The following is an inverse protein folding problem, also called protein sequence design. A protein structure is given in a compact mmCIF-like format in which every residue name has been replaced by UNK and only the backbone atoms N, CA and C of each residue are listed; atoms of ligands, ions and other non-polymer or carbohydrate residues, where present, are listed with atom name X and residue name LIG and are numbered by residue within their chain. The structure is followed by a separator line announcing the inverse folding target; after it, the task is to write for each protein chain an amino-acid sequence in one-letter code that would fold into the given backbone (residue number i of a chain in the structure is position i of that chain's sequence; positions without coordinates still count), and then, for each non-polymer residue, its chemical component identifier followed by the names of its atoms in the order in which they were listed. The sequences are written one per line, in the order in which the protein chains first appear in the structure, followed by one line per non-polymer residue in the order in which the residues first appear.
data_IF_591337218841
#
_entry.id   IF_591337218841
#
_cell.length_a   1.000
_cell.length_b   1.000
_cell.length_c   1.000
_cell.angle_alpha   90.00
_cell.angle_beta   90.00
_cell.angle_gamma   90.00
#
_symmetry.space_group_name_H-M   'P 1'
#
loop_
_entity.id
_entity.type
_entity.pdbx_description
1 polymer ?
#
# COMPACT_ATOMS: atom_id res chain seq x y z
N UNK A 1 -2.80 -20.74 13.65
CA UNK A 1 -2.56 -22.02 12.81
C UNK A 1 -3.50 -22.62 11.60
N UNK A 2 -5.11 -23.04 12.51
CA UNK A 2 -6.24 -23.57 12.44
C UNK A 2 -6.45 -23.23 10.66
N UNK A 3 -6.61 -21.29 10.63
CA UNK A 3 -7.24 -20.87 9.50
C UNK A 3 -5.71 -21.42 8.57
N UNK A 4 -4.58 -21.46 8.30
CA UNK A 4 -3.52 -21.42 7.81
C UNK A 4 -3.65 -23.17 6.83
N UNK A 5 -3.44 -23.99 7.96
CA UNK A 5 -4.04 -25.52 7.55
C UNK A 5 -5.14 -25.57 6.74
N UNK A 6 -6.18 -25.04 7.15
CA UNK A 6 -7.74 -25.21 6.32
C UNK A 6 -7.41 -24.60 4.98
N UNK A 7 -7.03 -23.59 4.43
CA UNK A 7 -5.76 -22.74 3.31
C UNK A 7 -5.28 -24.72 2.70
N UNK A 8 -4.53 -24.87 2.91
CA UNK A 8 -3.83 -26.12 2.61
C UNK A 8 -4.43 -27.14 2.51
N UNK A 9 -5.18 -27.47 3.23
CA UNK A 9 -6.62 -28.27 3.12
C UNK A 9 -7.56 -27.94 2.02
N UNK A 10 -7.60 -26.88 1.93
CA UNK A 10 -8.50 -26.64 0.64
C UNK A 10 -7.49 -26.87 -0.67
N UNK A 11 -6.42 -27.18 -0.79
CA UNK A 11 -5.36 -27.14 -2.13
C UNK A 11 -5.01 -28.20 -2.22
N UNK A 12 -4.74 -29.33 -1.32
CA UNK A 12 -4.58 -30.67 -1.66
C UNK A 12 -5.05 -31.44 -0.54
N UNK A 13 -5.73 -32.84 -1.89
CA UNK A 13 -6.30 -33.63 -0.55
C UNK A 13 -5.37 -35.11 -1.03
N UNK A 14 -5.39 -35.37 0.49
CA UNK A 14 -4.80 -36.56 1.01
C UNK A 14 -4.86 -36.22 2.82
N UNK A 15 -5.33 -37.31 3.22
CA UNK A 15 -5.35 -37.31 4.99
C UNK A 15 -4.01 -37.95 5.35
N UNK A 16 -3.98 -37.89 6.62
CA UNK A 16 -3.21 -38.93 7.59
C UNK A 16 -3.43 -38.20 8.81
N UNK A 17 -4.24 -38.41 9.79
CA UNK A 17 -4.05 -38.33 11.50
C UNK A 17 -2.86 -38.55 12.78
N UNK A 18 -2.09 -37.76 13.16
CA UNK A 18 -1.74 -37.86 14.44
C UNK A 18 -1.19 -36.91 15.33
N UNK A 19 -2.24 -37.04 16.89
CA UNK A 19 -1.34 -36.22 18.05
C UNK A 19 -1.56 -35.01 18.22
N UNK A 20 -1.11 -34.50 19.22
CA UNK A 20 -2.07 -34.56 20.55
C UNK A 20 -1.88 -32.94 21.74
N UNK A 21 -2.95 -33.25 22.53
CA UNK A 21 -3.01 -31.91 23.39
C UNK A 21 -1.45 -31.55 24.53
N UNK A 22 -1.08 -30.15 24.92
CA UNK A 22 -1.12 -30.06 25.69
C UNK A 22 -1.15 -28.94 26.29
N UNK A 23 -2.52 -28.19 27.59
CA UNK A 23 -2.83 -27.44 28.05
C UNK A 23 -2.22 -26.85 29.03
N UNK A 24 -1.70 -25.33 29.15
CA UNK A 24 -1.01 -24.92 30.29
C UNK A 24 -1.51 -23.93 30.61
N UNK A 25 -2.53 -23.39 31.59
CA UNK A 25 -2.94 -22.52 32.40
C UNK A 25 -2.22 -21.66 33.17
N UNK A 26 -1.53 -20.59 32.82
CA UNK A 26 -0.51 -19.52 33.58
C UNK A 26 -1.92 -18.34 34.36
N UNK A 27 -2.29 -18.09 35.39
CA UNK A 27 -3.08 -17.71 36.28
C UNK A 27 -2.43 -16.29 36.58
N UNK A 28 -2.63 -15.21 35.49
CA UNK A 28 -2.26 -13.64 35.90
C UNK A 28 -2.95 -12.70 36.50
N UNK A 29 -2.54 -12.28 38.07
CA UNK A 29 -3.40 -11.40 38.94
C UNK A 29 -4.13 -10.23 38.24
N UNK A 30 -5.67 -10.01 38.65
CA UNK A 30 -6.19 -8.70 38.15
C UNK A 30 -6.24 -7.70 38.92
N UNK A 31 -5.84 -6.43 37.60
CA UNK A 31 -5.77 -5.19 38.28
C UNK A 31 -6.73 -4.41 37.53
N UNK A 32 -7.50 -3.75 38.34
CA UNK A 32 -8.38 -2.58 37.66
C UNK A 32 -9.45 -2.63 36.53
N UNK A 33 -10.61 -3.06 36.62
CA UNK A 33 -11.44 -2.96 35.61
C UNK A 33 -11.58 -1.53 35.28
N UNK A 34 -12.03 -1.30 33.99
CA UNK A 34 -12.04 -0.28 32.96
C UNK A 34 -11.87 -0.21 31.05
N UNK A 35 -11.24 -1.02 31.07
CA UNK A 35 -10.75 -1.38 29.78
C UNK A 35 -10.37 -2.51 28.32
N UNK A 36 -11.20 -3.55 29.47
CA UNK A 36 -11.20 -4.89 28.53
C UNK A 36 -12.19 -5.62 27.79
N UNK A 37 -12.66 -4.79 26.87
CA UNK A 37 -13.89 -5.24 25.90
C UNK A 37 -13.56 -5.13 24.73
N UNK A 38 -13.43 -6.37 24.08
CA UNK A 38 -12.54 -6.87 22.61
C UNK A 38 -13.72 -6.12 21.77
N UNK A 39 -13.29 -5.46 20.31
CA UNK A 39 -14.08 -4.94 19.32
C UNK A 39 -15.00 -5.84 19.20
N UNK A 40 -16.03 -5.61 18.48
CA UNK A 40 -17.51 -6.01 17.85
C UNK A 40 -17.94 -5.95 16.35
N UNK A 41 -17.29 -5.05 16.01
CA UNK A 41 -17.50 -4.18 14.58
C UNK A 41 -16.03 -3.71 13.95
N UNK A 42 -16.37 -3.63 12.98
CA UNK A 42 -15.43 -3.05 12.03
C UNK A 42 -16.18 -2.36 10.47
N UNK A 43 -14.70 -1.16 10.19
CA UNK A 43 -15.23 -0.34 9.27
C UNK A 43 -14.54 -0.33 7.73
N UNK A 44 -15.22 -0.85 6.97
CA UNK A 44 -14.30 -1.28 5.50
C UNK A 44 -14.35 0.11 5.20
N UNK A 45 -13.22 0.72 4.43
CA UNK A 45 -12.53 2.04 3.58
C UNK A 45 -12.30 1.38 2.29
N UNK A 46 -12.45 1.95 1.06
CA UNK A 46 -12.00 1.82 -0.28
C UNK A 46 -11.66 3.07 -1.20
N UNK A 47 -10.74 3.67 -1.75
CA UNK A 47 -11.21 4.02 -2.96
C UNK A 47 -11.77 3.72 -3.75
N UNK A 48 -11.96 4.76 -4.93
CA UNK A 48 -12.76 4.17 -6.17
C UNK A 48 -11.91 3.56 -6.74
N UNK A 49 -12.34 2.49 -7.69
CA UNK A 49 -11.26 1.61 -8.80
C UNK A 49 -12.09 1.87 -9.48
N UNK A 50 -11.14 2.15 -10.90
CA UNK A 50 -11.87 1.65 -12.21
C UNK A 50 -10.67 1.15 -12.64
N UNK A 51 -11.00 -0.05 -13.72
CA UNK A 51 -10.13 -1.11 -14.21
C UNK A 51 -10.48 -1.57 -15.84
N UNK A 52 -9.95 -1.54 -16.67
CA UNK A 52 -9.33 -1.11 -17.76
C UNK A 52 -8.39 -1.34 -18.51
N UNK A 53 -8.20 -1.69 -19.56
CA UNK A 53 -7.11 -1.66 -20.76
C UNK A 53 -7.22 -0.12 -21.51
N UNK A 54 -6.68 0.99 -21.29
CA UNK A 54 -6.49 2.23 -21.51
C UNK A 54 -7.03 3.38 -20.40
N UNK A 55 -7.89 2.89 -19.60
CA UNK A 55 -8.32 3.78 -18.62
C UNK A 55 -7.59 5.21 -18.49
N UNK A 56 -6.36 4.57 -17.99
CA UNK A 56 -5.32 6.24 -18.19
C UNK A 56 -5.40 7.14 -18.79
N UNK A 57 -6.10 7.21 -20.10
CA UNK A 57 -6.43 8.21 -20.71
C UNK A 57 -7.86 9.09 -20.97
N UNK A 58 -8.19 8.43 -19.41
CA UNK A 58 -9.82 9.68 -18.96
C UNK A 58 -9.42 10.50 -17.80
N UNK A 59 -8.29 10.22 -17.54
CA UNK A 59 -7.50 11.08 -16.37
C UNK A 59 -7.97 12.49 -16.15
N UNK A 60 -7.93 13.12 -17.81
CA UNK A 60 -8.09 14.11 -17.92
C UNK A 60 -9.85 15.09 -17.82
N UNK A 61 -10.28 13.91 -18.07
CA UNK A 61 -11.92 14.17 -18.17
C UNK A 61 -12.27 14.00 -16.69
N UNK A 62 -11.24 13.04 -15.75
CA UNK A 62 -11.85 13.15 -14.53
C UNK A 62 -11.13 14.28 -13.77
N UNK A 63 -10.72 14.99 -13.86
CA UNK A 63 -10.03 16.11 -13.41
C UNK A 63 -10.92 17.17 -13.98
N UNK A 64 -11.77 17.19 -14.78
CA UNK A 64 -12.35 18.12 -15.71
C UNK A 64 -13.32 18.11 -14.69
N UNK A 65 -14.21 16.88 -14.56
CA UNK A 65 -15.68 16.79 -13.77
C UNK A 65 -15.36 16.94 -12.38
N UNK A 66 -14.12 17.10 -11.69
CA UNK A 66 -14.05 17.67 -10.38
C UNK A 66 -13.60 18.71 -10.07
N UNK A 67 -13.95 19.55 -11.18
CA UNK A 67 -13.51 20.99 -11.59
C UNK A 67 -12.12 21.34 -11.01
N UNK A 68 -10.97 20.55 -11.06
CA UNK A 68 -9.62 21.04 -10.55
C UNK A 68 -8.99 21.76 -11.63
N UNK A 69 -8.13 22.50 -11.28
CA UNK A 69 -7.42 23.82 -12.75
C UNK A 69 -6.17 23.38 -12.68
N UNK A 70 -5.60 23.24 -11.39
CA UNK A 70 -4.11 23.21 -11.50
C UNK A 70 -3.76 21.37 -10.86
N UNK A 71 -3.01 20.68 -11.52
CA UNK A 71 -2.83 19.64 -10.94
C UNK A 71 -1.34 19.17 -10.92
N UNK A 72 -0.76 18.76 -9.76
CA UNK A 72 0.55 19.10 -9.23
C UNK A 72 0.84 17.09 -9.91
N UNK A 73 1.45 17.10 -10.51
CA UNK A 73 1.67 15.22 -11.15
C UNK A 73 2.78 14.41 -10.75
N UNK A 74 2.47 13.52 -9.88
CA UNK A 74 4.14 13.01 -9.43
C UNK A 74 4.21 11.58 -9.98
N UNK A 75 5.69 11.66 -10.34
CA UNK A 75 6.12 10.37 -10.82
C UNK A 75 7.72 10.55 -10.40
N UNK A 76 8.06 9.19 -11.13
CA UNK A 76 9.94 8.94 -10.84
C UNK A 76 10.73 8.97 -12.10
N UNK A 77 12.07 9.08 -11.48
CA UNK A 77 12.84 9.60 -12.99
C UNK A 77 13.08 8.49 -14.19
N UNK A 78 12.55 7.42 -13.72
CA UNK A 78 12.33 6.12 -14.36
C UNK A 78 11.23 6.26 -15.33
N UNK A 79 10.11 6.87 -14.88
CA UNK A 79 9.07 6.71 -15.80
C UNK A 79 8.46 7.75 -16.55
N UNK A 80 9.27 8.78 -16.44
CA UNK A 80 8.46 10.09 -16.73
C UNK A 80 9.12 9.96 -18.23
N UNK A 81 9.71 9.27 -18.90
CA UNK A 81 10.08 9.18 -20.18
C UNK A 81 9.11 8.14 -20.77
N UNK A 82 8.73 7.07 -20.19
CA UNK A 82 7.93 6.32 -20.41
C UNK A 82 6.01 6.74 -21.34
N UNK A 83 5.69 5.49 -21.56
CA UNK A 83 4.61 5.95 -22.90
C UNK A 83 2.93 6.05 -21.83
N UNK A 84 3.16 5.68 -20.05
CA UNK A 84 1.97 5.76 -19.21
C UNK A 84 2.07 7.39 -19.03
N UNK A 85 3.20 7.97 -18.57
CA UNK A 85 2.88 9.23 -18.76
C UNK A 85 3.11 10.57 -19.89
N UNK A 86 3.42 9.50 -21.38
CA UNK A 86 2.94 10.15 -22.25
C UNK A 86 1.31 10.42 -22.50
N UNK A 87 0.63 9.05 -22.38
CA UNK A 87 -0.55 8.87 -22.09
C UNK A 87 -1.35 10.28 -20.91
N UNK A 88 -1.03 9.68 -19.97
CA UNK A 88 -1.26 10.87 -18.76
C UNK A 88 -1.62 12.39 -19.04
N UNK A 89 -0.41 12.72 -19.80
CA UNK A 89 0.32 14.18 -19.62
C UNK A 89 -0.88 14.96 -20.93
N UNK A 90 -0.91 13.79 -22.14
CA UNK A 90 -2.00 14.31 -23.03
C UNK A 90 -3.13 13.74 -23.06
N UNK A 91 -3.50 13.35 -22.06
CA UNK A 91 -5.03 13.47 -21.12
C UNK A 91 -5.22 14.78 -20.67
N UNK A 92 -4.54 15.34 -19.81
CA UNK A 92 -4.30 16.15 -19.23
C UNK A 92 -4.49 17.50 -20.34
N UNK A 93 -3.43 17.55 -21.05
CA UNK A 93 -3.83 18.40 -22.28
C UNK A 93 -5.03 18.85 -22.54
N UNK A 94 -5.59 17.45 -23.51
CA UNK A 94 -6.69 17.67 -23.95
C UNK A 94 -8.40 18.12 -23.19
N UNK A 95 -8.05 17.82 -22.15
CA UNK A 95 -9.10 17.99 -21.10
C UNK A 95 -8.54 19.35 -20.65
N UNK A 96 -7.69 20.12 -21.16
CA UNK A 96 -7.17 21.33 -20.65
C UNK A 96 -6.75 21.85 -19.38
N UNK A 97 -6.52 20.97 -18.66
CA UNK A 97 -6.09 20.96 -17.43
C UNK A 97 -4.75 21.28 -17.01
N UNK A 98 -4.31 22.22 -16.34
CA UNK A 98 -3.09 22.49 -16.05
C UNK A 98 -2.11 21.83 -15.11
N UNK A 99 -1.06 21.56 -15.64
CA UNK A 99 -0.67 20.73 -14.57
C UNK A 99 0.92 21.04 -14.39
N UNK A 100 1.99 20.34 -13.24
CA UNK A 100 3.34 20.76 -13.14
C UNK A 100 3.91 19.30 -12.68
N UNK A 101 4.88 18.71 -13.43
CA UNK A 101 5.50 17.78 -12.91
C UNK A 101 5.88 17.45 -11.54
N UNK A 102 6.40 16.71 -10.24
CA UNK A 102 7.28 16.39 -9.72
C UNK A 102 7.85 14.72 -10.64
N UNK A 103 9.13 14.99 -11.09
CA UNK A 103 9.78 14.00 -11.10
C UNK A 103 10.63 13.18 -10.42
N UNK A 104 11.02 14.19 -9.27
CA UNK A 104 11.55 13.89 -8.12
C UNK A 104 11.94 12.57 -6.96
N UNK A 105 10.53 12.20 -7.10
CA UNK A 105 9.72 11.08 -6.38
C UNK A 105 11.12 9.79 -6.24
N UNK A 106 11.77 9.73 -4.64
CA UNK A 106 12.49 8.71 -4.48
C UNK A 106 12.19 7.31 -4.42
N UNK A 107 12.65 6.60 -4.91
CA UNK A 107 12.48 4.74 -4.60
C UNK A 107 12.61 4.62 -3.11
N UNK A 108 11.75 4.34 -2.28
CA UNK A 108 11.72 4.14 -0.87
C UNK A 108 11.96 5.52 -0.22
N UNK A 109 10.99 6.26 -0.49
CA UNK A 109 11.27 7.60 0.30
C UNK A 109 11.52 7.85 1.16
N UNK A 110 11.93 9.02 1.38
CA UNK A 110 12.51 9.45 3.10
C UNK A 110 11.37 10.83 3.91
N UNK A 111 11.76 11.10 5.01
CA UNK A 111 11.25 12.17 5.61
C UNK A 111 11.57 13.66 5.08
N UNK A 112 12.80 13.56 4.51
CA UNK A 112 13.36 14.58 3.98
C UNK A 112 12.95 14.92 2.38
N UNK A 113 12.60 13.37 0.96
CA UNK A 113 11.86 14.09 -0.04
C UNK A 113 10.17 13.79 0.08
N UNK A 114 9.74 13.39 1.38
CA UNK A 114 8.16 13.70 1.39
C UNK A 114 8.21 15.34 2.11
N UNK A 115 8.63 16.30 2.65
CA UNK A 115 8.85 17.55 3.15
C UNK A 115 9.47 18.60 2.04
N UNK A 116 10.38 18.07 0.75
CA UNK A 116 10.00 18.85 -0.27
C UNK A 116 8.98 18.30 -1.81
N UNK A 117 8.38 17.25 -1.32
CA UNK A 117 6.90 16.79 -2.55
C UNK A 117 6.04 17.82 -1.78
N UNK A 118 5.68 18.14 -0.17
CA UNK A 118 4.90 18.60 0.35
C UNK A 118 5.32 20.38 0.01
N UNK A 119 6.42 20.92 -0.16
CA UNK A 119 6.63 22.21 -0.33
C UNK A 119 6.60 22.56 -1.91
N UNK A 120 6.79 21.78 -2.46
CA UNK A 120 6.48 21.70 -3.73
C UNK A 120 4.80 22.13 -4.41
N UNK A 121 4.28 21.51 -3.46
CA UNK A 121 2.21 21.40 -3.40
C UNK A 121 2.11 23.00 -2.63
N UNK A 122 2.78 23.01 -1.84
CA UNK A 122 2.24 24.48 -1.10
C UNK A 122 2.80 25.67 -1.80
N UNK A 123 4.03 26.22 -2.52
CA UNK A 123 4.13 26.50 -3.02
C UNK A 123 3.46 26.85 -4.65
N UNK A 124 3.63 25.74 -5.29
CA UNK A 124 2.87 26.02 -6.48
C UNK A 124 1.08 26.36 -6.38
N UNK A 125 0.04 25.79 -4.64
CA UNK A 125 -0.50 26.19 -4.72
C UNK A 125 -2.01 25.03 -5.77
N UNK A 126 -1.14 24.01 -6.10
CA UNK A 126 -2.09 22.81 -6.83
C UNK A 126 -3.79 22.42 -5.86
N UNK A 127 -4.45 22.51 -6.75
CA UNK A 127 -5.89 22.14 -6.09
C UNK A 127 -6.52 20.56 -6.57
N UNK A 128 -5.62 19.82 -6.89
CA UNK A 128 -5.48 18.25 -7.02
C UNK A 128 -4.31 18.42 -7.37
N UNK A 129 -3.83 16.78 -6.97
CA UNK A 129 -2.98 15.75 -7.19
C UNK A 129 -3.32 14.71 -7.87
N UNK A 130 -2.17 14.37 -8.97
CA UNK A 130 -2.41 12.86 -9.64
C UNK A 130 -0.72 12.09 -9.39
N UNK A 131 -0.68 10.94 -9.38
CA UNK A 131 0.18 10.00 -9.01
C UNK A 131 0.45 9.20 -9.88
N UNK A 132 1.58 8.78 -10.55
CA UNK A 132 1.77 8.00 -11.66
C UNK A 132 3.00 7.30 -11.26
N UNK A 133 3.12 5.94 -10.64
CA UNK A 133 4.03 5.71 -10.06
C UNK A 133 3.86 4.02 -9.58
N UNK A 134 4.83 3.23 -8.68
CA UNK A 134 4.38 2.59 -7.80
C UNK A 134 4.39 3.28 -6.42
N UNK A 135 4.29 2.36 -5.20
CA UNK A 135 4.11 2.51 -4.19
C UNK A 135 4.95 3.87 -3.79
N UNK A 136 5.87 4.25 -4.27
CA UNK A 136 6.91 5.75 -3.10
C UNK A 136 6.54 6.82 -4.11
N UNK A 137 5.86 6.57 -5.41
CA UNK A 137 5.22 8.31 -5.93
C UNK A 137 3.53 8.40 -5.52
N UNK A 138 3.08 6.89 -4.98
CA UNK A 138 1.54 7.24 -4.39
C UNK A 138 1.88 7.73 -2.99
N UNK A 139 2.91 7.28 -2.43
CA UNK A 139 3.26 7.88 -0.77
C UNK A 139 3.68 8.86 -0.34
N UNK A 140 4.53 9.63 -1.37
CA UNK A 140 5.18 10.61 -1.53
C UNK A 140 3.78 11.64 -1.94
N UNK A 141 3.37 11.22 -3.40
CA UNK A 141 1.87 12.31 -3.27
C UNK A 141 0.88 12.24 -2.21
N UNK A 142 0.65 11.34 -1.72
CA UNK A 142 0.01 11.21 -0.50
C UNK A 142 0.75 12.15 0.58
N UNK A 143 1.88 11.84 1.25
CA UNK A 143 2.08 12.71 2.02
C UNK A 143 1.89 14.32 1.84
N UNK A 144 2.16 14.99 0.50
CA UNK A 144 2.54 16.32 -0.12
C UNK A 144 1.40 16.71 -0.08
N UNK A 145 0.49 15.59 -0.26
CA UNK A 145 -1.31 16.21 0.10
C UNK A 145 -1.59 16.96 1.84
N UNK A 146 -1.28 15.65 2.28
CA UNK A 146 -1.59 15.66 3.73
C UNK A 146 -0.54 17.27 4.67
N UNK A 147 0.52 17.17 3.94
CA UNK A 147 1.47 18.21 4.91
C UNK A 147 0.69 19.57 3.68
N UNK A 148 0.42 19.91 2.85
CA UNK A 148 0.03 20.54 2.07
C UNK A 148 -1.46 21.61 2.25
N UNK A 149 -2.24 20.84 2.93
CA UNK A 149 -3.73 20.81 3.36
C UNK A 149 -3.44 21.13 5.15
N UNK A 150 -2.64 21.07 5.34
CA UNK A 150 -2.35 21.09 7.00
C UNK A 150 -0.52 21.85 7.18
N UNK A 151 -0.60 23.12 7.03
CA UNK A 151 1.02 23.63 6.80
C UNK A 151 1.07 23.88 8.24
N UNK A 152 0.85 23.86 9.22
CA UNK A 152 1.32 24.55 10.85
C UNK A 152 1.38 22.91 11.57
N UNK A 153 0.74 21.97 10.80
CA UNK A 153 1.57 20.75 11.75
C UNK A 153 2.74 20.41 11.56
N UNK A 154 3.35 19.57 12.68
CA UNK A 154 4.80 19.08 13.00
C UNK A 154 4.67 17.81 11.60
N UNK A 155 6.05 17.60 11.13
CA UNK A 155 5.67 16.76 10.37
C UNK A 155 5.71 15.31 11.43
N UNK A 156 5.91 14.85 12.57
CA UNK A 156 6.15 13.96 13.38
C UNK A 156 4.46 13.66 13.84
N UNK A 157 3.68 14.78 13.53
CA UNK A 157 2.02 14.67 14.10
C UNK A 157 0.76 13.41 13.45
N UNK A 158 1.17 13.28 12.41
CA UNK A 158 0.91 12.33 11.51
C UNK A 158 1.31 11.08 11.33
N UNK A 159 2.66 10.85 11.49
CA UNK A 159 3.47 9.59 11.82
C UNK A 159 3.13 9.09 12.94
N UNK A 160 2.97 7.27 12.80
CA UNK A 160 2.50 6.70 13.30
C UNK A 160 3.12 6.45 14.31
N UNK A 161 2.54 6.24 15.82
CA UNK A 161 3.42 5.66 16.94
C UNK A 161 4.37 4.51 17.08
N UNK A 162 5.40 4.35 17.58
CA UNK A 162 6.15 5.01 18.81
C UNK A 162 6.91 6.18 18.41
N UNK A 163 7.30 6.37 16.94
CA UNK A 163 8.05 7.53 15.96
C UNK A 163 7.44 8.65 16.06
N UNK A 164 6.44 8.64 15.89
CA UNK A 164 5.38 10.21 15.92
C UNK A 164 3.83 9.96 17.24
N UNK A 165 3.19 11.04 16.54
CA UNK A 165 2.09 11.00 17.59
C UNK A 165 1.01 10.85 17.12
N UNK A 166 0.73 10.54 15.62
CA UNK A 166 -0.44 9.16 15.55
C UNK A 166 -1.52 10.38 15.28
N UNK A 167 -1.41 11.30 15.12
CA UNK A 167 -2.88 12.48 15.27
C UNK A 167 -3.60 12.52 13.99
N UNK A 168 -5.36 12.45 14.11
CA UNK A 168 -6.24 12.22 13.52
C UNK A 168 -6.47 13.10 12.70
N UNK A 169 -5.83 12.70 11.19
CA UNK A 169 -6.66 13.75 10.34
C UNK A 169 -8.12 14.15 9.95
N UNK A 170 -8.08 15.63 10.44
CA UNK A 170 -9.36 16.48 10.62
C UNK A 170 -9.63 17.01 9.41
N UNK A 171 -8.84 17.69 8.91
CA UNK A 171 -8.68 18.71 8.08
C UNK A 171 -9.18 17.85 6.30
N UNK A 172 -9.76 18.90 5.42
CA UNK A 172 -10.25 18.39 4.17
C UNK A 172 -8.71 18.15 3.09
N UNK A 173 -8.40 17.27 2.39
CA UNK A 173 -7.20 16.78 1.87
C UNK A 173 -8.03 16.99 0.33
N UNK A 174 -7.11 17.55 -0.70
CA UNK A 174 -7.39 17.65 -1.90
C UNK A 174 -7.46 16.18 -2.87
N UNK A 175 -8.38 16.46 -3.59
CA UNK A 175 -8.84 15.23 -4.62
C UNK A 175 -7.18 14.86 -4.71
N UNK A 176 -6.87 13.37 -4.76
CA UNK A 176 -5.93 12.47 -5.25
C UNK A 176 -6.30 11.36 -6.29
N UNK A 177 -5.68 11.35 -7.83
CA UNK A 177 -5.96 10.17 -8.42
C UNK A 177 -4.87 9.47 -8.18
N UNK A 178 -5.05 8.12 -8.34
CA UNK A 178 -3.48 7.40 -8.43
C UNK A 178 -3.36 6.19 -9.54
N UNK A 179 -2.37 6.40 -10.14
CA UNK A 179 -2.35 5.26 -11.68
C UNK A 179 -1.13 4.90 -11.45
N UNK A 180 -1.22 3.58 -10.91
CA UNK A 180 -0.18 2.42 -10.20
C UNK A 180 0.30 2.22 -11.96
N UNK A 181 1.99 2.03 -11.42
CA UNK A 181 2.64 1.07 -12.56
C UNK A 181 2.88 -0.25 -11.83
N UNK A 182 3.09 -0.78 -11.10
CA UNK A 182 3.79 -1.62 -10.40
C UNK A 182 2.54 -2.82 -9.54
N UNK A 183 2.85 -4.03 -9.39
CA UNK A 183 1.91 -4.36 -9.49
C UNK A 183 2.30 -5.32 -7.68
N UNK A 184 2.01 -4.46 -6.85
CA UNK A 184 2.65 -4.65 -5.79
C UNK A 184 1.99 -4.15 -4.71
N UNK A 185 2.35 -3.00 -4.30
CA UNK A 185 1.97 -2.12 -2.80
C UNK A 185 0.38 -2.15 -2.93
N UNK A 186 -0.50 -2.03 -3.88
CA UNK A 186 -1.96 -1.64 -3.63
C UNK A 186 -1.59 -0.04 -3.32
N UNK A 187 -1.13 0.51 -3.13
CA UNK A 187 -1.41 2.24 -2.34
C UNK A 187 -2.38 2.69 -3.01
N UNK A 188 -2.67 2.29 -4.55
CA UNK A 188 -3.53 2.96 -4.84
C UNK A 188 -5.42 3.06 -4.53
N UNK A 189 -5.23 2.07 -3.51
CA UNK A 189 -6.88 1.51 -2.78
C UNK A 189 -6.00 1.75 -0.75
N UNK A 190 -5.48 2.32 -0.44
CA UNK A 190 -4.65 2.24 0.96
C UNK A 190 -4.73 3.92 1.67
N UNK A 191 -4.80 3.98 2.82
CA UNK A 191 -4.89 5.44 3.46
C UNK A 191 -3.44 5.36 4.04
N UNK A 192 -2.04 4.60 3.49
CA UNK A 192 -0.85 4.38 4.51
C UNK A 192 0.06 5.01 3.33
N UNK A 193 1.13 5.60 3.74
CA UNK A 193 2.09 6.34 3.06
C UNK A 193 3.25 5.91 4.10
N UNK A 194 4.60 5.40 3.73
CA UNK A 194 5.58 4.78 4.17
C UNK A 194 6.48 5.13 3.59
N UNK A 195 7.34 5.81 4.85
CA UNK A 195 9.22 5.83 4.39
C UNK A 195 10.07 5.79 5.24
N UNK A 196 11.58 5.91 5.23
CA UNK A 196 12.47 5.65 6.09
C UNK A 196 12.96 6.97 6.48
N UNK A 197 12.26 7.02 7.86
CA UNK A 197 12.77 7.99 8.73
C UNK A 197 14.22 8.07 9.09
N UNK A 198 15.41 9.21 8.33
CA UNK A 198 16.68 8.80 8.07
C UNK A 198 17.16 9.34 9.75
N UNK A 199 17.00 10.12 10.77
CA UNK A 199 17.59 10.32 11.84
C UNK A 199 17.23 8.84 13.24
N UNK A 200 16.62 8.01 12.88
CA UNK A 200 16.17 6.67 13.49
C UNK A 200 16.87 5.28 12.49
N UNK A 201 16.78 5.58 11.20
CA UNK A 201 17.48 4.52 10.41
C UNK A 201 16.24 3.42 10.27
N UNK A 202 15.31 4.04 10.27
CA UNK A 202 13.59 2.70 10.33
C UNK A 202 12.84 3.07 9.67
N UNK A 203 12.13 2.54 9.18
CA UNK A 203 10.89 2.48 8.30
C UNK A 203 9.86 3.00 9.32
N UNK A 204 9.40 3.80 8.60
CA UNK A 204 7.61 3.74 9.31
C UNK A 204 6.33 4.47 8.41
N UNK A 205 5.88 4.65 8.77
CA UNK A 205 4.58 5.64 8.21
C UNK A 205 3.18 6.40 8.75
N UNK A 206 2.17 7.29 8.16
CA UNK A 206 1.31 7.44 8.51
C UNK A 206 0.32 6.84 7.90
N UNK A 207 -0.46 5.96 8.87
CA UNK A 207 -2.03 5.21 8.45
C UNK A 207 -3.05 5.70 9.14
N UNK A 208 -3.88 6.29 8.00
CA UNK A 208 -5.22 7.21 8.19
C UNK A 208 -5.94 7.37 6.70
N UNK A 209 -7.56 6.77 7.58
CA UNK A 209 -8.37 6.57 5.87
C UNK A 209 -8.70 7.75 4.95
N UNK A 210 -7.91 8.61 5.69
CA UNK A 210 -8.04 10.40 4.51
C UNK A 210 -6.84 10.49 3.69
N UNK A 211 -6.13 9.93 3.91
CA UNK A 211 -4.78 9.67 2.75
C UNK A 211 -5.12 8.69 1.75
N UNK A 212 -6.40 8.02 1.72
CA UNK A 212 -6.86 6.86 0.43
C UNK A 212 -7.19 7.82 -1.22
N UNK A 213 -6.74 7.40 -1.96
CA UNK A 213 -6.73 7.91 -3.18
C UNK A 213 -8.40 7.94 -3.31
N UNK A 214 -8.66 9.28 -4.05
CA UNK A 214 -10.40 9.42 -4.36
C UNK A 214 -10.35 8.66 -5.45
N UNK A 215 -9.87 7.89 -6.43
CA UNK A 215 -9.85 7.29 -7.41
C UNK A 215 -8.14 6.32 -7.70
N UNK A 216 -8.31 4.92 -8.00
CA UNK A 216 -6.92 4.25 -8.61
C UNK A 216 -7.88 3.78 -9.82
N UNK A 217 -6.65 4.44 -10.83
CA UNK A 217 -6.79 3.71 -12.36
C UNK A 217 -6.33 2.72 -13.04
N UNK A 218 -6.69 1.38 -12.24
CA UNK A 218 -5.87 -0.05 -12.81
C UNK A 218 -5.85 0.05 -14.47
N UNK A 219 -4.80 0.30 -15.23
CA UNK A 219 -4.88 -0.16 -16.44
C UNK A 219 -2.95 -0.85 -16.84
N UNK A 220 -4.18 -2.55 -16.99
CA UNK A 220 -2.67 -2.91 -16.79
C UNK A 220 -1.60 -3.31 -17.84
N UNK A 221 -2.52 -1.96 -19.13
CA UNK A 221 -0.93 -1.45 -19.75
C UNK A 221 0.53 -1.30 -19.43
N UNK A 222 -0.30 -0.79 -17.86
CA UNK A 222 1.17 0.46 -16.93
C UNK A 222 2.35 -0.60 -16.78
N UNK A 223 1.59 -1.38 -16.33
CA UNK A 223 2.32 -3.09 -15.58
C UNK A 223 3.22 -3.55 -16.96
N UNK A 224 3.36 -3.79 -18.48
CA UNK A 224 3.81 -4.41 -19.36
C UNK A 224 5.26 -3.90 -19.47
N UNK A 225 5.57 -2.96 -19.01
CA UNK A 225 6.76 -2.14 -19.17
C UNK A 225 7.77 -2.40 -17.49
N UNK A 226 7.20 -3.22 -16.85
CA UNK A 226 7.72 -3.58 -15.25
C UNK A 226 9.10 -4.72 -15.47
N UNK A 227 10.53 -4.06 -14.97
CA UNK A 227 11.75 -5.30 -15.37
C UNK A 227 10.93 -6.46 -14.36
N UNK A 228 11.60 -7.30 -14.75
CA UNK A 228 11.45 -8.89 -14.35
C UNK A 228 11.87 -8.63 -12.45
N UNK A 229 12.85 -8.14 -12.28
CA UNK A 229 13.08 -7.77 -10.40
C UNK A 229 11.82 -7.44 -9.91
N UNK A 230 11.34 -6.21 -10.33
CA UNK A 230 10.46 -5.60 -9.91
C UNK A 230 9.26 -6.27 -9.60
N UNK A 231 8.71 -7.26 -10.86
CA UNK A 231 7.75 -7.97 -10.72
C UNK A 231 7.84 -8.84 -10.24
N UNK A 232 8.84 -9.41 -9.49
CA UNK A 232 9.00 -10.83 -8.63
C UNK A 232 8.55 -10.26 -6.94
N UNK A 233 9.61 -9.12 -7.05
CA UNK A 233 9.62 -8.28 -5.67
C UNK A 233 8.16 -7.47 -5.35
N UNK A 234 7.36 -6.95 -6.51
CA UNK A 234 5.84 -6.91 -6.47
C UNK A 234 5.40 -7.71 -5.69
N UNK A 235 5.43 -9.05 -6.38
CA UNK A 235 4.45 -9.98 -6.28
C UNK A 235 4.73 -10.57 -5.22
N UNK A 236 6.19 -11.04 -4.06
CA UNK A 236 6.07 -11.46 -2.76
C UNK A 236 5.25 -10.89 -2.06
N UNK A 237 5.48 -8.77 -2.18
CA UNK A 237 4.53 -8.40 -1.60
C UNK A 237 3.35 -8.19 -1.22
N UNK A 238 2.20 -8.70 -2.34
CA UNK A 238 0.91 -8.86 -2.73
C UNK A 238 0.90 -10.46 -2.07
N UNK A 239 1.60 -11.36 -2.36
CA UNK A 239 1.59 -12.60 -1.42
C UNK A 239 1.36 -12.39 -0.40
N UNK A 240 2.66 -11.65 0.57
CA UNK A 240 2.64 -11.81 1.97
C UNK A 240 1.70 -10.63 2.57
N UNK A 241 1.09 -9.23 1.97
CA UNK A 241 -0.35 -8.54 2.08
C UNK A 241 -1.39 -10.02 2.26
N UNK A 242 -1.69 -10.37 1.30
CA UNK A 242 -3.06 -12.00 1.57
C UNK A 242 -2.77 -12.77 2.08
N UNK A 243 -1.36 -13.35 2.70
CA UNK A 243 -1.30 -14.14 3.26
C UNK A 243 -1.60 -13.38 4.93
N UNK A 244 -1.04 -12.27 5.24
CA UNK A 244 -0.94 -11.53 6.76
C UNK A 244 -2.27 -11.05 6.79
N UNK A 245 -3.26 -10.44 6.35
CA UNK A 245 -4.59 -9.87 6.14
C UNK A 245 -5.15 -11.19 6.85
N UNK A 246 -5.30 -12.20 5.80
CA UNK A 246 -5.98 -12.70 6.20
C UNK A 246 -5.79 -14.05 7.60
N UNK A 247 -4.71 -13.97 7.95
CA UNK A 247 -4.08 -14.55 9.32
C UNK A 247 -3.90 -13.84 10.15
N UNK A 248 -4.02 -12.39 10.11
CA UNK A 248 -3.76 -11.49 11.32
C UNK A 248 -5.18 -11.82 12.30
N UNK A 249 -4.73 -11.27 13.74
CA UNK A 249 -5.64 -11.19 14.54
C UNK A 249 -7.21 -10.85 14.47
N UNK A 250 -8.50 -12.11 14.63
CA UNK A 250 -9.81 -11.73 14.10
C UNK A 250 -9.92 -9.85 14.73
N UNK A 251 -10.56 -9.31 13.92
CA UNK A 251 -11.59 -8.36 14.34
C UNK A 251 -11.85 -8.10 15.59
N UNK A 252 -12.98 -9.11 15.84
CA UNK A 252 -13.46 -9.53 17.11
C UNK A 252 -12.48 -9.55 18.69
N UNK A 253 -11.25 -9.96 18.24
CA UNK A 253 -10.47 -10.28 19.36
C UNK A 253 -9.28 -8.85 19.56
N UNK A 254 -9.79 -7.74 18.99
CA UNK A 254 -8.51 -6.81 19.06
C UNK A 254 -8.73 -6.17 20.51
N UNK A 255 -7.85 -5.76 21.22
CA UNK A 255 -8.48 -4.90 22.26
C UNK A 255 -7.31 -3.77 22.75
N UNK A 256 -7.57 -2.95 23.21
CA UNK A 256 -8.49 -2.06 23.60
C UNK A 256 -9.75 -1.59 22.69
N UNK A 257 -10.80 -2.15 22.83
CA UNK A 257 -12.13 -1.55 21.73
C UNK A 257 -11.87 -0.05 21.77
N UNK A 258 -12.44 0.66 20.92
CA UNK A 258 -12.12 2.39 20.59
C UNK A 258 -13.69 3.13 21.48
N UNK A 259 -13.10 3.81 22.02
CA UNK A 259 -14.52 4.44 22.70
C UNK A 259 -15.92 5.04 21.94
N UNK A 260 -14.71 5.13 20.91
CA UNK A 260 -15.72 6.17 19.71
C UNK A 260 -15.44 5.89 18.16
N UNK A 261 -16.05 5.32 17.40
CA UNK A 261 -16.09 4.71 15.91
C UNK A 261 -14.88 5.56 15.53
N UNK A 262 -14.94 7.07 15.53
CA UNK A 262 -13.91 7.45 14.53
C UNK A 262 -12.16 7.28 15.23
N UNK A 263 -12.19 6.70 16.46
CA UNK A 263 -10.65 6.39 16.86
C UNK A 263 -10.40 5.04 16.34
N UNK A 264 -11.48 4.18 15.49
CA UNK A 264 -11.42 2.96 15.29
C UNK A 264 -10.03 2.80 13.92
N UNK A 265 -8.96 2.22 14.07
CA UNK A 265 -7.59 2.26 13.34
C UNK A 265 -7.82 1.97 11.92
N UNK A 266 -7.08 2.22 11.55
CA UNK A 266 -7.56 1.78 9.68
C UNK A 266 -7.19 0.59 9.54
N UNK A 267 -6.45 -0.18 10.37
CA UNK A 267 -6.15 -1.72 10.21
C UNK A 267 -6.65 -2.39 11.25
N UNK A 268 -7.50 -3.38 11.20
CA UNK A 268 -8.57 -4.01 12.36
C UNK A 268 -9.06 -5.58 12.36
N UNK A 269 -7.55 -6.25 11.91
CA UNK A 269 -7.46 -7.64 12.14
C UNK A 269 -8.14 -7.82 10.59
N UNK A 270 -8.14 -9.19 10.72
CA UNK A 270 -9.19 -10.21 9.56
C UNK A 270 -10.38 -9.91 9.97
N UNK A 271 -11.30 -9.75 8.64
CA UNK A 271 -12.40 -10.01 8.36
C UNK A 271 -13.52 -10.43 7.39
N UNK A 272 -14.53 -10.88 7.61
CA UNK A 272 -15.15 -11.44 6.74
C UNK A 272 -15.38 -10.96 5.07
N UNK A 273 -15.22 -9.32 4.99
CA UNK A 273 -15.12 -8.73 4.07
C UNK A 273 -13.59 -8.87 3.12
N UNK A 274 -12.71 -8.21 4.14
CA UNK A 274 -11.61 -8.09 3.34
C UNK A 274 -10.75 -9.86 3.13
N UNK A 275 -11.59 -10.97 4.09
CA UNK A 275 -11.29 -11.95 3.42
C UNK A 275 -11.60 -12.73 2.03
N UNK A 276 -12.30 -12.27 1.60
CA UNK A 276 -13.20 -12.28 0.08
C UNK A 276 -11.65 -11.56 -0.96
N UNK A 277 -10.99 -10.56 -0.22
CA UNK A 277 -10.14 -10.07 -1.64
C UNK A 277 -9.05 -10.65 -1.17
N UNK A 278 -8.78 -10.75 0.18
CA UNK A 278 -7.08 -12.02 0.29
C UNK A 278 -7.17 -13.35 -0.35
N UNK A 279 -8.36 -14.31 -0.26
CA UNK A 279 -8.73 -15.18 -0.94
C UNK A 279 -8.60 -15.42 -2.18
N UNK A 280 -9.15 -14.34 -3.52
CA UNK A 280 -8.99 -13.83 -4.54
C UNK A 280 -7.43 -13.94 -4.99
N UNK A 281 -6.83 -12.77 -4.46
CA UNK A 281 -5.65 -12.47 -4.22
C UNK A 281 -4.38 -13.72 -3.94
N UNK A 282 -4.83 -14.75 -3.05
CA UNK A 282 -4.34 -15.88 -3.32
C UNK A 282 -4.22 -16.75 -4.03
N UNK A 283 -6.09 -17.03 -5.13
CA UNK A 283 -6.01 -17.66 -5.58
C UNK A 283 -5.14 -17.52 -7.89
N UNK A 284 -5.40 -15.97 -7.91
CA UNK A 284 -4.63 -15.02 -8.79
C UNK A 284 -2.58 -15.37 -8.51
N UNK A 285 -2.25 -15.17 -7.40
CA UNK A 285 -1.15 -15.48 -7.16
C UNK A 285 -0.84 -16.64 -7.32
N UNK A 286 -1.18 -18.20 -6.97
CA UNK A 286 -1.22 -19.60 -7.51
C UNK A 286 -1.13 -19.63 -9.14
N UNK A 287 -2.20 -19.18 -9.66
CA UNK A 287 -2.51 -18.87 -11.16
C UNK A 287 -1.53 -18.56 -12.07
N UNK A 288 -1.26 -17.54 -11.65
CA UNK A 288 -0.76 -16.12 -12.65
C UNK A 288 1.10 -15.25 -12.02
N UNK A 289 1.38 -15.75 -10.96
CA UNK A 289 2.71 -15.10 -10.65
C UNK A 289 3.59 -15.51 -10.87
N UNK A 290 4.24 -17.04 -11.23
CA UNK A 290 5.16 -17.53 -11.85
C UNK A 290 5.17 -17.14 -13.64
N UNK A 291 3.58 -17.04 -13.99
CA UNK A 291 3.77 -16.86 -15.53
C UNK A 291 4.17 -15.48 -15.99
N UNK A 292 3.83 -14.43 -14.82
CA UNK A 292 4.11 -12.95 -14.72
C UNK A 292 5.62 -12.80 -15.21
N UNK A 293 6.21 -13.59 -14.38
CA UNK A 293 7.78 -13.61 -14.43
C UNK A 293 8.11 -14.16 -14.86
N UNK A 294 8.10 -14.91 -15.72
CA UNK A 294 8.67 -16.21 -16.93
C UNK A 294 8.63 -15.18 -18.33
N UNK A 295 7.02 -15.05 -18.53
CA UNK A 295 6.99 -14.13 -19.88
C UNK A 295 6.36 -12.76 -19.49
N UNK A 296 6.93 -11.82 -19.87
CA UNK A 296 6.81 -10.50 -20.07
C UNK A 296 5.53 -9.63 -20.84
N UNK A 297 5.52 -10.70 -21.61
CA UNK A 297 4.64 -10.32 -22.75
C UNK A 297 2.91 -11.40 -22.46
N UNK A 298 2.99 -11.87 -21.47
CA UNK A 298 1.69 -12.43 -20.83
C UNK A 298 0.66 -11.70 -20.52
N UNK A 299 0.22 -11.29 -21.46
CA UNK A 299 -0.84 -9.91 -20.88
C UNK A 299 -2.40 -10.31 -19.73
N UNK A 300 -2.50 -11.23 -19.84
CA UNK A 300 -2.95 -11.94 -19.03
C UNK A 300 -2.53 -12.34 -17.60
N UNK A 301 -1.32 -12.62 -17.73
CA UNK A 301 -0.83 -12.83 -16.25
C UNK A 301 -0.20 -11.50 -15.46
N UNK A 302 0.21 -10.66 -16.20
CA UNK A 302 0.56 -9.40 -16.21
C UNK A 302 -0.60 -8.50 -15.61
N UNK A 303 -1.67 -8.60 -16.05
CA UNK A 303 -2.94 -7.91 -15.92
C UNK A 303 -4.24 -8.29 -15.03
N UNK A 304 -4.08 -10.08 -14.46
CA UNK A 304 -4.69 -10.85 -13.09
C UNK A 304 -3.34 -9.89 -11.97
N UNK A 305 -2.19 -10.00 -12.14
CA UNK A 305 -1.17 -9.63 -10.68
C UNK A 305 -1.61 -8.43 -10.90
N UNK A 306 -1.81 -7.37 -11.71
CA UNK A 306 -2.10 -5.93 -11.15
C UNK A 306 -3.51 -5.84 -10.65
N UNK A 307 -4.51 -6.89 -10.87
CA UNK A 307 -5.61 -6.73 -10.25
C UNK A 307 -5.31 -7.32 -8.79
N UNK A 308 -4.85 -8.50 -8.95
CA UNK A 308 -4.43 -9.11 -7.78
C UNK A 308 -3.94 -8.10 -6.33
N UNK A 309 -2.71 -7.09 -7.00
CA UNK A 309 -2.25 -5.88 -6.32
C UNK A 309 -3.35 -5.00 -5.09
N UNK A 310 -4.08 -4.79 -6.29
CA UNK A 310 -5.52 -3.64 -6.06
C UNK A 310 -5.98 -4.99 -5.35
N UNK A 311 -6.52 -5.93 -4.99
CA UNK A 311 -7.37 -6.62 -4.16
C UNK A 311 -6.56 -6.85 -2.91
N UNK A 312 -5.48 -6.89 -2.96
CA UNK A 312 -4.56 -7.38 -1.81
C UNK A 312 -4.31 -6.17 -1.28
N UNK A 313 -4.06 -4.77 -1.70
CA UNK A 313 -4.39 -3.50 -1.42
C UNK A 313 -6.08 -3.11 -0.44
N UNK A 314 -7.27 -3.53 -1.23
CA UNK A 314 -8.59 -3.55 -0.52
C UNK A 314 -8.66 -4.58 1.17
N UNK A 315 -8.27 -5.56 0.56
CA UNK A 315 -8.23 -6.43 2.18
C UNK A 315 -7.38 -6.23 3.13
N UNK A 316 -5.77 -6.00 2.75
CA UNK A 316 -4.97 -5.52 3.90
C UNK A 316 -4.94 -3.93 4.08
N UNK A 317 -5.24 -3.23 3.72
CA UNK A 317 -5.85 -1.67 3.65
C UNK A 317 -6.70 -1.43 5.18
N UNK A 318 -7.89 -2.80 4.92
CA UNK A 318 -8.68 -2.53 6.41
C UNK A 318 -8.34 -3.73 7.20
N UNK A 319 -7.77 -4.64 7.29
CA UNK A 319 -7.81 -6.13 8.02
C UNK A 319 -6.18 -5.59 8.29
N UNK A 320 -5.59 -5.55 7.74
CA UNK A 320 -3.81 -4.92 7.97
C UNK A 320 -2.61 -6.06 8.03
N UNK A 321 -1.62 -5.70 8.12
CA UNK A 321 -0.01 -7.10 7.94
C UNK A 321 0.24 -6.90 9.50
N UNK A 322 1.31 -8.08 9.74
CA UNK A 322 1.53 -8.24 10.69
C UNK A 322 3.45 -8.61 10.78
N UNK A 323 3.69 -9.84 11.01
CA UNK A 323 5.07 -9.95 11.65
C UNK A 323 6.09 -10.22 10.57
N UNK A 324 5.50 -10.38 9.03
CA UNK A 324 6.83 -10.06 8.01
C UNK A 324 6.61 -8.51 7.38
N UNK A 325 5.95 -8.21 7.44
CA UNK A 325 5.92 -6.29 6.97
C UNK A 325 6.73 -5.67 8.58
N UNK A 326 6.67 -6.07 9.61
CA UNK A 326 7.17 -5.38 10.87
C UNK A 326 8.52 -5.67 10.96
N UNK A 327 9.02 -6.81 10.30
CA UNK A 327 9.87 -7.38 10.20
C UNK A 327 10.94 -6.90 9.68
N UNK A 328 10.39 -6.43 8.10
CA UNK A 328 10.74 -6.13 7.01
C UNK A 328 11.29 -4.62 6.98
N UNK A 329 11.37 -3.92 8.07
CA UNK A 329 11.48 -2.83 8.63
C UNK A 329 12.86 -2.50 8.87
N UNK A 330 12.81 -3.23 9.66
CA UNK A 330 14.27 -3.14 10.49
C UNK A 330 15.54 -4.23 9.43
N UNK A 331 15.21 -5.07 8.55
CA UNK A 331 16.14 -5.55 7.41
C UNK A 331 16.46 -4.55 6.51
N UNK A 332 15.08 -3.92 5.75
CA UNK A 332 15.49 -2.35 5.28
C UNK A 332 16.22 -1.49 5.63
N UNK A 333 15.87 -1.39 6.75
CA UNK A 333 16.48 0.19 7.56
C UNK A 333 18.28 -0.17 7.45
N UNK A 334 18.13 -1.07 7.72
CA UNK A 334 19.77 -1.73 8.31
C UNK A 334 20.86 -2.30 6.74
N UNK A 335 20.02 -2.03 5.46
CA UNK A 335 20.92 -2.41 4.28
C UNK A 335 22.04 -1.30 4.04
N UNK A 336 23.07 -2.37 3.65
CA UNK A 336 24.29 -1.42 3.52
C UNK A 336 25.01 -1.38 1.76
N UNK A 337 24.83 -2.11 1.48
CA UNK A 337 25.45 -2.26 0.06
C UNK A 337 24.32 -3.52 -0.79
N UNK A 338 23.19 -3.61 -0.93
CA UNK A 338 22.38 -4.58 -1.72
C UNK A 338 21.82 -3.43 -2.84
N UNK A 339 21.90 -3.66 -3.84
CA UNK A 339 21.62 -3.34 -5.23
C UNK A 339 20.89 -4.30 -6.06
N UNK A 340 19.46 -4.42 -6.03
CA UNK A 340 18.82 -5.13 -7.11
C UNK A 340 18.74 -4.92 -8.84
N UNK A 341 19.08 -6.16 -9.24
CA UNK A 341 19.11 -5.93 -11.31
C UNK A 341 17.70 -5.53 -11.09
N UNK A 342 17.78 -4.26 -12.55
CA UNK A 342 16.54 -3.97 -12.98
C UNK A 342 15.60 -2.49 -11.44
N UNK A 343 16.69 -2.40 -10.59
CA UNK A 343 16.14 -0.92 -10.12
C UNK A 343 17.66 0.05 -10.22
N UNK A 344 17.19 0.94 -11.33
CA UNK A 344 17.78 2.10 -11.75
C UNK A 344 17.73 3.46 -10.32
N UNK A 345 18.77 2.83 -9.33
CA UNK A 345 18.45 3.91 -8.37
C UNK A 345 19.58 4.02 -8.13
N UNK A 346 20.70 5.39 -7.00
CA UNK A 346 21.57 5.51 -6.88
C UNK A 346 22.26 5.06 -5.55
N UNK A 347 21.29 4.33 -4.97
CA UNK A 347 21.70 4.48 -3.83
C UNK A 347 21.39 2.93 -3.32
N UNK A 348 22.27 2.00 -2.35
CA UNK A 348 21.69 0.90 -1.73
C UNK A 348 20.13 0.62 -1.31
N UNK A 349 19.39 -0.40 -1.60
CA UNK A 349 18.04 -1.08 -1.27
C UNK A 349 17.99 -2.45 -1.34
N UNK A 350 17.30 -2.63 -0.10
CA UNK A 350 16.48 -3.94 -0.49
C UNK A 350 15.44 -3.89 -0.49
N UNK A 351 14.64 -4.28 -1.81
CA UNK A 351 13.35 -4.43 -2.04
C UNK A 351 12.65 -4.94 -1.44
N UNK A 352 11.24 -3.85 -1.20
CA UNK A 352 10.51 -3.88 -0.09
C UNK A 352 9.48 -5.56 0.16
N UNK A 353 9.33 -5.71 -0.85
CA UNK A 353 8.84 -7.32 -0.85
C UNK A 353 9.47 -8.21 -0.66
N UNK A 354 10.94 -8.62 -1.07
CA UNK A 354 11.74 -9.15 -0.90
C UNK A 354 12.06 -9.21 1.17
N UNK A 355 12.06 -7.68 1.54
CA UNK A 355 12.40 -7.83 2.82
C UNK A 355 11.40 -8.11 3.79
N UNK A 356 10.48 -8.33 3.28
CA UNK A 356 8.84 -9.23 3.70
C UNK A 356 8.81 -10.60 3.49
N UNK A 357 8.90 -10.94 2.43
CA UNK A 357 9.08 -12.24 1.80
C UNK A 357 10.03 -13.03 2.94
N UNK A 358 11.10 -12.81 2.79
CA UNK A 358 12.29 -13.71 3.34
C UNK A 358 12.12 -14.33 5.06
N UNK A 359 10.77 -13.82 5.57
CA UNK A 359 10.98 -14.09 7.03
C UNK A 359 9.78 -14.86 6.81
N UNK A 360 8.87 -15.28 5.45
CA UNK A 360 7.27 -16.07 5.37
C UNK A 360 7.30 -17.36 6.19
N UNK A 361 8.56 -17.87 6.02
CA UNK A 361 8.34 -19.41 6.03
C UNK A 361 8.50 -19.71 7.53
N UNK A 362 9.00 -18.78 8.09
CA UNK A 362 9.26 -18.92 9.98
C UNK A 362 7.84 -18.31 10.46
N UNK A 363 6.70 -17.25 9.85
CA UNK A 363 5.53 -17.06 10.19
C UNK A 363 4.41 -17.93 9.90
N UNK A 364 4.31 -18.60 8.84
CA UNK A 364 3.54 -19.33 8.12
C UNK A 364 3.69 -21.21 8.50
#
# INVERSE_FOLDING_TARGET
MSRVLNILRSIDFKSCPAHCNILGRVHANKCGSNGNSTEYAFEMASSNVRYGPGVTSEVGMDFENMKSQNVGVFTDANLINHQVMSRTLDSLTKSRINYKVYDLVRVEPTDTSFKDAAEFVKIQKFDAILCVGGGSVIDTGKAANLYSSDPDADFLDYVNPPIGKGQPVIIPLKPLIAIPTTSGTGSETTGVAIFDYEPLKAKTGIANRALRPTLGLIDPLNTLTMPKSVAIYSGFDVLCHALESFTALRYDERSPRPQNPLHRPAYQGSNPISDVWARETLRIIEKYFLRSIRDASDIEARSNMHLASTFAGVGFGNAGVHLCHGLSYSISGLVRSHQPNGYNIPHPIIPHGLSVVITAPSVF
#
